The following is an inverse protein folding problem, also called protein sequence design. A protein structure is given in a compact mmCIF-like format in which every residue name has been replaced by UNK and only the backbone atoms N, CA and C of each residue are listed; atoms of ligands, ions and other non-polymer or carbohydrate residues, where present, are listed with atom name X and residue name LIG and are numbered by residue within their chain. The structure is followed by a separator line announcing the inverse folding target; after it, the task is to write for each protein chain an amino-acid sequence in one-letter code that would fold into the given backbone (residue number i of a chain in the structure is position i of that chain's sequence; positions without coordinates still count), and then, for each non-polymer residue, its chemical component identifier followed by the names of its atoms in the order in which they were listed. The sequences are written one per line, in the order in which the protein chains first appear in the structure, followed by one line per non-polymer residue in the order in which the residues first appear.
data_IF_480736951196
#
_entry.id   IF_480736951196
#
_cell.length_a   1.000
_cell.length_b   1.000
_cell.length_c   1.000
_cell.angle_alpha   90.00
_cell.angle_beta   90.00
_cell.angle_gamma   90.00
#
_symmetry.space_group_name_H-M   'P 1'
#
loop_
_entity.id
_entity.type
_entity.pdbx_description
1 polymer ?
#
# COMPACT_ATOMS: atom_id res chain seq x y z
N UNK A 1 -7.32 -0.32 18.74
CA UNK A 1 -6.08 0.03 18.79
C UNK A 1 -5.87 -0.92 17.44
N UNK A 2 -5.35 -0.31 16.36
CA UNK A 2 -5.04 -1.34 14.93
C UNK A 2 -3.66 -1.85 15.69
N UNK A 3 -3.86 -3.69 16.19
CA UNK A 3 -2.63 -3.78 16.01
C UNK A 3 -2.34 -4.82 14.25
N UNK A 4 -1.39 -4.39 13.65
CA UNK A 4 -0.71 -3.76 13.95
C UNK A 4 -0.02 -3.20 12.22
N UNK A 5 0.14 -1.98 12.61
CA UNK A 5 0.87 -1.27 10.70
C UNK A 5 1.82 -1.97 10.31
N UNK A 6 2.99 -2.18 11.88
CA UNK A 6 4.24 -2.83 11.93
C UNK A 6 4.25 -3.90 11.00
N UNK A 7 3.68 -5.19 11.48
CA UNK A 7 4.10 -6.43 10.81
C UNK A 7 3.76 -6.17 9.36
N UNK A 8 2.36 -6.24 8.99
CA UNK A 8 1.90 -5.78 7.62
C UNK A 8 2.94 -5.03 7.12
N UNK A 9 3.65 -3.66 7.20
CA UNK A 9 4.30 -3.06 6.43
C UNK A 9 5.51 -3.59 6.10
N UNK A 10 6.25 -4.06 7.17
CA UNK A 10 7.16 -4.75 7.44
C UNK A 10 7.20 -6.18 5.72
N UNK A 11 6.61 -6.72 5.52
CA UNK A 11 6.13 -7.77 5.05
C UNK A 11 5.86 -7.16 3.46
N UNK A 12 5.37 -6.13 3.40
CA UNK A 12 4.85 -5.01 2.05
C UNK A 12 6.30 -4.79 1.53
N UNK A 13 6.74 -4.18 2.56
CA UNK A 13 8.47 -3.03 1.98
C UNK A 13 9.09 -4.24 1.43
N UNK A 14 9.30 -5.52 2.49
CA UNK A 14 9.88 -6.59 1.45
C UNK A 14 9.67 -7.07 0.55
N UNK A 15 8.41 -7.16 0.09
CA UNK A 15 8.06 -7.29 -1.59
C UNK A 15 8.23 -6.40 -2.20
N UNK A 16 8.01 -4.88 -1.99
CA UNK A 16 8.30 -4.29 -2.80
C UNK A 16 9.78 -3.95 -3.35
N UNK A 17 10.44 -3.94 -2.43
CA UNK A 17 12.17 -3.80 -2.66
C UNK A 17 12.75 -4.96 -3.77
N UNK A 18 11.94 -6.65 -3.31
CA UNK A 18 12.50 -7.46 -3.93
C UNK A 18 11.49 -7.08 -5.59
N UNK A 19 10.60 -6.55 -5.63
CA UNK A 19 10.05 -6.65 -7.08
C UNK A 19 10.05 -5.21 -7.52
N UNK A 20 10.78 -3.97 -7.43
CA UNK A 20 11.54 -2.95 -7.72
C UNK A 20 13.01 -3.37 -8.09
N UNK A 21 13.70 -4.45 -7.41
CA UNK A 21 14.68 -4.92 -7.83
C UNK A 21 16.03 -4.64 -6.44
N UNK A 22 15.84 -4.02 -5.83
CA UNK A 22 16.20 -2.69 -5.30
C UNK A 22 17.07 -3.61 -4.33
N UNK A 23 18.61 -3.45 -4.13
CA UNK A 23 19.23 -3.76 -2.95
C UNK A 23 19.20 -3.13 -1.74
N UNK A 24 19.23 -3.81 -0.55
CA UNK A 24 19.04 -2.98 0.59
C UNK A 24 19.14 -1.43 1.16
N UNK A 25 20.74 -0.82 0.29
CA UNK A 25 21.04 0.28 0.53
C UNK A 25 20.32 1.45 -0.62
N UNK A 26 19.71 1.19 -1.58
CA UNK A 26 19.00 1.65 -2.44
C UNK A 26 17.54 1.63 -1.69
N UNK A 27 17.19 0.44 -1.36
CA UNK A 27 15.88 0.94 -0.51
C UNK A 27 15.73 1.53 0.44
N UNK A 28 16.98 1.59 1.49
CA UNK A 28 16.86 2.79 2.64
C UNK A 28 16.82 3.94 2.04
N UNK A 29 18.02 4.21 1.32
CA UNK A 29 17.84 5.61 0.62
C UNK A 29 16.75 5.89 -0.53
N UNK A 30 15.95 5.13 -0.68
CA UNK A 30 14.38 5.83 -1.55
C UNK A 30 13.65 5.97 -0.66
N UNK A 31 13.27 7.28 -1.58
CA UNK A 31 12.43 7.93 -0.46
C UNK A 31 10.61 8.04 -1.03
N UNK A 32 9.63 8.29 -0.11
CA UNK A 32 8.23 7.78 -0.32
C UNK A 32 7.65 8.56 -1.70
N UNK A 33 8.20 9.29 -2.15
CA UNK A 33 8.03 9.56 -3.64
C UNK A 33 8.65 8.38 -4.56
N UNK A 34 9.81 8.09 -4.44
CA UNK A 34 10.50 6.88 -5.56
C UNK A 34 9.38 5.56 -5.19
N UNK A 35 9.14 5.24 -3.80
CA UNK A 35 8.30 4.60 -4.06
C UNK A 35 6.71 4.32 -4.68
N UNK A 36 6.20 5.82 -4.00
CA UNK A 36 5.13 6.02 -5.23
C UNK A 36 4.91 6.05 -6.67
N UNK A 37 6.32 6.41 -6.95
CA UNK A 37 6.38 6.41 -8.71
C UNK A 37 6.78 4.94 -8.86
N UNK A 38 7.39 3.59 -8.34
CA UNK A 38 7.47 2.84 -8.54
C UNK A 38 6.03 1.83 -8.78
N UNK A 39 5.81 1.93 -7.53
CA UNK A 39 3.69 1.72 -7.18
C UNK A 39 3.12 2.37 -8.35
N UNK A 40 2.94 3.35 -9.17
CA UNK A 40 2.32 3.93 -10.16
C UNK A 40 2.41 3.01 -11.21
N UNK A 41 3.43 2.49 -11.76
CA UNK A 41 3.75 1.73 -12.83
C UNK A 41 2.42 0.50 -12.78
N UNK A 42 2.05 0.18 -11.85
CA UNK A 42 1.49 -1.01 -11.77
C UNK A 42 0.14 -0.34 -11.51
N UNK A 43 -0.80 0.68 -10.86
CA UNK A 43 -2.06 1.51 -11.66
C UNK A 43 -2.15 1.49 -12.90
N UNK A 44 -3.05 0.71 -13.07
CA UNK A 44 -4.09 1.19 -14.38
C UNK A 44 -4.44 2.05 -14.45
N UNK A 45 -3.81 2.00 -16.27
CA UNK A 45 -4.09 3.82 -16.61
C UNK A 45 -5.76 4.15 -16.39
N UNK A 46 -6.38 2.90 -16.66
CA UNK A 46 -8.09 3.47 -16.81
C UNK A 46 -8.38 3.88 -15.55
N UNK A 47 -7.51 3.81 -14.62
CA UNK A 47 -8.16 4.71 -12.92
C UNK A 47 -9.07 3.49 -12.28
N UNK A 48 -9.74 2.27 -12.69
CA UNK A 48 -10.60 1.62 -12.43
C UNK A 48 -10.15 0.75 -11.09
N UNK A 49 -9.47 0.54 -10.60
CA UNK A 49 -9.07 0.60 -8.93
C UNK A 49 -8.86 1.42 -8.62
N UNK A 50 -9.58 2.61 -7.93
CA UNK A 50 -9.95 3.30 -7.21
C UNK A 50 -9.69 3.02 -5.87
N UNK A 51 -8.68 3.22 -5.11
CA UNK A 51 -8.14 2.65 -4.08
C UNK A 51 -9.56 2.86 -3.12
N UNK A 52 -9.53 1.79 -2.53
CA UNK A 52 -11.14 1.82 -1.48
C UNK A 52 -11.42 3.07 -1.16
N UNK A 53 -12.16 4.14 -1.48
CA UNK A 53 -12.23 5.27 -1.37
C UNK A 53 -12.76 5.37 0.50
N UNK A 54 -11.86 6.18 1.41
CA UNK A 54 -12.25 6.28 3.16
C UNK A 54 -14.14 5.81 2.95
N UNK A 55 -14.54 7.01 2.62
CA UNK A 55 -16.08 7.39 2.66
C UNK A 55 -16.83 5.83 2.52
N UNK A 56 -16.36 5.18 1.09
CA UNK A 56 -17.00 3.86 1.07
C UNK A 56 -16.67 2.62 2.03
N UNK A 57 -15.34 3.18 2.37
CA UNK A 57 -15.16 2.02 3.72
C UNK A 57 -16.51 2.25 4.78
N UNK A 58 -15.97 3.57 5.18
CA UNK A 58 -16.91 3.79 6.30
C UNK A 58 -18.27 3.64 6.22
N UNK A 59 -19.04 3.65 4.88
CA UNK A 59 -20.35 2.88 4.72
C UNK A 59 -20.51 1.84 4.66
N UNK A 60 -19.49 1.22 4.53
CA UNK A 60 -19.47 -0.62 4.38
C UNK A 60 -19.83 -0.72 6.09
N UNK A 61 -18.71 -0.82 6.98
CA UNK A 61 -18.57 -0.46 8.26
C UNK A 61 -19.77 -0.65 8.67
N UNK A 62 -20.78 0.79 8.71
CA UNK A 62 -21.75 0.77 8.81
C UNK A 62 -22.92 -0.24 8.40
N UNK A 63 -22.57 -0.46 7.20
CA UNK A 63 -23.70 -1.26 6.94
C UNK A 63 -23.58 -3.01 7.35
N UNK A 64 -22.69 -3.25 7.76
CA UNK A 64 -21.66 -4.45 8.40
C UNK A 64 -21.01 -4.27 9.26
N UNK A 65 -21.87 -4.16 10.37
CA UNK A 65 -21.33 -3.74 11.84
C UNK A 65 -20.81 -5.01 12.42
N UNK A 66 -19.78 -5.54 12.85
CA UNK A 66 -18.56 -6.88 12.92
C UNK A 66 -19.04 -6.79 14.76
N UNK A 67 -20.06 -7.93 14.95
CA UNK A 67 -21.06 -8.01 15.76
C UNK A 67 -20.03 -9.13 16.99
#
# INVERSE_FOLDING_TARGET
MSDAFGPGAVRLAGVMARVAGWLPGQFWAATPADAAAVLAAWADEDGAAMPMARDVLGAMMEAFPDG
#
